data_IF_015136713272
#
_entry.id   IF_015136713272
#
_cell.length_a   1.000
_cell.length_b   1.000
_cell.length_c   1.000
_cell.angle_alpha   90.00
_cell.angle_beta   90.00
_cell.angle_gamma   90.00
#
_symmetry.space_group_name_H-M   'P 1'
#
loop_
_entity.id
_entity.type
_entity.pdbx_description
1 polymer ?
#
# COMPACT_ATOMS: atom_id res chain seq x y z
N UNK A 1 -4.43 9.80 -0.33
CA UNK A 1 -3.37 9.63 0.10
C UNK A 1 -3.30 10.65 1.21
N UNK A 2 -2.74 9.95 2.73
CA UNK A 2 -2.35 10.37 3.90
C UNK A 2 -0.99 10.70 4.10
N UNK A 3 -0.63 12.08 4.42
CA UNK A 3 0.68 12.07 4.51
C UNK A 3 1.15 13.18 5.46
N UNK A 4 1.80 12.85 7.14
CA UNK A 4 2.13 13.49 7.56
C UNK A 4 4.03 13.41 7.78
N UNK A 5 3.87 14.20 7.65
CA UNK A 5 5.48 15.18 6.83
C UNK A 5 6.15 14.16 6.30
N UNK A 6 7.28 13.58 6.45
CA UNK A 6 8.10 12.27 5.54
C UNK A 6 7.14 11.41 5.56
N UNK A 7 6.30 10.98 6.31
CA UNK A 7 5.53 9.71 6.39
C UNK A 7 4.13 9.67 5.15
N UNK A 8 4.35 8.76 4.53
CA UNK A 8 3.79 8.97 3.36
C UNK A 8 2.53 7.65 3.24
N UNK A 9 1.39 7.51 3.11
CA UNK A 9 0.40 6.14 2.91
C UNK A 9 -0.48 6.53 1.21
N UNK A 10 0.20 6.07 0.42
CA UNK A 10 -0.84 5.78 -0.73
C UNK A 10 -0.83 4.48 -0.69
N UNK A 11 -2.52 3.85 -0.99
CA UNK A 11 -2.92 2.53 -2.06
C UNK A 11 -3.87 2.82 -2.91
N UNK A 12 -3.31 1.83 -3.77
CA UNK A 12 -4.03 1.80 -5.24
C UNK A 12 -4.95 0.56 -5.39
N UNK A 13 -5.68 0.91 -4.99
CA UNK A 13 -6.99 0.44 -5.27
C UNK A 13 -8.03 0.29 -6.63
N UNK A 14 -8.30 -1.36 -7.13
CA UNK A 14 -9.16 -1.20 -8.43
C UNK A 14 -10.64 -0.51 -8.31
N UNK A 15 -11.05 -0.76 -9.08
CA UNK A 15 -13.13 -0.10 -9.25
C UNK A 15 -13.69 -1.23 -8.40
N UNK A 16 -12.77 -1.99 -8.58
CA UNK A 16 -13.89 -3.42 -7.37
C UNK A 16 -13.06 -2.95 -5.80
N UNK A 17 -12.41 -2.23 -6.16
CA UNK A 17 -11.87 -2.14 -4.01
C UNK A 17 -10.59 -3.04 -3.71
N UNK A 18 -10.09 -3.69 -4.78
CA UNK A 18 -9.04 -4.97 -4.07
C UNK A 18 -8.04 -3.88 -4.79
N UNK A 19 -6.89 -3.96 -3.64
CA UNK A 19 -5.91 -3.58 -3.22
C UNK A 19 -4.75 -3.94 -4.50
N UNK A 20 -3.97 -3.16 -5.78
CA UNK A 20 -3.12 -3.23 -6.63
C UNK A 20 -2.06 -2.66 -6.05
N UNK A 21 -1.91 -1.79 -5.70
CA UNK A 21 -0.41 -1.49 -4.94
C UNK A 21 -0.23 -0.32 -4.14
N UNK A 22 0.56 -0.23 -3.44
CA UNK A 22 0.89 0.77 -2.34
C UNK A 22 2.33 1.39 -2.42
N UNK A 23 2.34 2.52 -1.85
CA UNK A 23 3.55 3.56 -1.42
C UNK A 23 3.41 3.90 -0.29
N UNK A 24 4.76 3.58 0.85
CA UNK A 24 4.42 3.49 1.90
C UNK A 24 6.30 4.41 2.07
N UNK A 25 6.25 5.26 2.87
CA UNK A 25 7.11 5.89 3.39
C UNK A 25 7.16 6.59 4.73
N UNK A 26 8.91 6.24 5.60
CA UNK A 26 8.80 6.55 6.96
C UNK A 26 7.97 5.57 7.67
N UNK A 27 7.48 6.09 8.75
CA UNK A 27 6.62 5.42 9.80
C UNK A 27 5.32 4.30 9.07
N UNK A 28 4.71 4.62 7.70
CA UNK A 28 3.91 3.63 7.33
C UNK A 28 4.71 2.53 6.62
N UNK A 29 5.58 2.09 6.37
CA UNK A 29 6.48 1.42 6.31
C UNK A 29 6.60 0.18 6.90
N UNK A 30 5.89 0.38 8.18
CA UNK A 30 5.32 -0.63 9.57
C UNK A 30 4.59 -1.42 8.65
N UNK A 31 3.29 -0.82 7.86
CA UNK A 31 2.35 -1.26 7.42
C UNK A 31 2.95 -2.42 5.85
N UNK A 32 4.11 -2.41 5.47
CA UNK A 32 4.38 -2.70 4.05
C UNK A 32 4.16 -4.14 3.78
N UNK A 33 4.20 -5.10 4.97
CA UNK A 33 4.15 -6.59 4.98
C UNK A 33 2.52 -7.05 5.54
N UNK A 34 1.73 -5.96 6.12
CA UNK A 34 0.34 -6.45 5.92
C UNK A 34 -0.18 -6.47 4.32
N UNK A 35 0.05 -5.17 3.72
CA UNK A 35 -0.17 -5.00 3.27
C UNK A 35 0.12 -6.05 1.18
N UNK A 36 1.77 -6.42 1.71
CA UNK A 36 1.91 -7.42 0.86
C UNK A 36 1.44 -8.34 0.83
N UNK A 37 0.46 -9.05 2.26
CA UNK A 37 -0.38 -10.11 1.83
C UNK A 37 -1.41 -9.84 1.32
N UNK A 38 -1.85 -8.67 1.61
CA UNK A 38 -3.36 -8.21 0.74
C UNK A 38 -3.08 -8.08 -0.91
N UNK A 39 -1.73 -7.48 -1.24
CA UNK A 39 -1.67 -7.81 -2.75
C UNK A 39 -1.81 -8.96 -3.91
N UNK A 40 -2.71 -9.16 -4.45
CA UNK A 40 -2.48 -10.66 -5.30
C UNK A 40 -1.45 -10.53 -5.83
N UNK A 41 -0.81 -12.08 -5.91
CA UNK A 41 0.01 -13.07 -6.25
C UNK A 41 0.20 -12.27 -7.48
N UNK A 42 0.58 -11.67 -7.83
CA UNK A 42 1.37 -11.16 -9.31
C UNK A 42 2.56 -12.63 -9.68
N UNK A 43 1.80 -13.85 -9.83
CA UNK A 43 2.59 -14.73 -10.59
C UNK A 43 2.71 -14.77 -12.00
N UNK A 44 3.71 -14.26 -12.35
CA UNK A 44 3.74 -14.37 -14.27
C UNK A 44 4.15 -15.97 -14.71
#
# INVERSE_FOLDING_TARGET
>A
IEADGNNVKALFKDAGGNLLGFALTGDATKEKLALQKELPAIMG
#
